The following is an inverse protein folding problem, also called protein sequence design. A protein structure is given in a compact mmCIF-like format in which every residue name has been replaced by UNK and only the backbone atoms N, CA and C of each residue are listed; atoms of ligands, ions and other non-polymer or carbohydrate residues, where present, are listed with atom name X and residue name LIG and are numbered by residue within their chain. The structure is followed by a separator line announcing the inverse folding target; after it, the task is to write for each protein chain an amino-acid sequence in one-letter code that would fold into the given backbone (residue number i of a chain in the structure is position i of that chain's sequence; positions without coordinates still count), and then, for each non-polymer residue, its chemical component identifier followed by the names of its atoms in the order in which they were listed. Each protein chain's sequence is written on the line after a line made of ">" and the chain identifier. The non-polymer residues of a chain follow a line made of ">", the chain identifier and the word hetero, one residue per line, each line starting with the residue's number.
data_IF_031559436006
#
_entry.id   IF_031559436006
#
_cell.length_a   1.000
_cell.length_b   1.000
_cell.length_c   1.000
_cell.angle_alpha   90.00
_cell.angle_beta   90.00
_cell.angle_gamma   90.00
#
_symmetry.space_group_name_H-M   'P 1'
#
loop_
_entity.id
_entity.type
_entity.pdbx_description
1 polymer ?
#
# COMPACT_ATOMS: atom_id res chain seq x y z
N UNK A 1 9.30 -7.53 5.56
CA UNK A 1 9.52 -8.48 3.84
C UNK A 1 9.77 -9.49 4.39
N UNK A 2 10.74 -10.00 5.37
CA UNK A 2 11.32 -10.82 5.79
C UNK A 2 10.38 -11.94 6.74
N UNK A 3 9.52 -11.19 7.65
CA UNK A 3 8.56 -11.98 8.43
C UNK A 3 7.32 -12.88 7.35
N UNK A 4 7.14 -12.13 6.97
CA UNK A 4 5.93 -12.32 5.85
C UNK A 4 6.72 -13.56 4.67
N UNK A 5 7.54 -13.19 4.39
CA UNK A 5 7.96 -14.35 3.09
C UNK A 5 8.46 -15.66 3.93
N UNK A 6 8.32 -15.67 5.14
CA UNK A 6 8.49 -16.98 5.86
C UNK A 6 7.44 -17.09 6.23
N UNK A 7 6.41 -16.61 6.78
CA UNK A 7 5.06 -17.09 7.43
C UNK A 7 4.21 -17.81 5.66
N UNK A 8 4.67 -17.05 4.47
CA UNK A 8 4.05 -17.44 3.42
C UNK A 8 4.56 -17.59 2.26
N UNK A 9 5.49 -18.65 2.45
CA UNK A 9 6.51 -18.97 1.27
C UNK A 9 6.24 -19.33 -0.37
N UNK A 10 4.95 -19.44 -0.33
CA UNK A 10 3.82 -19.55 -1.84
C UNK A 10 3.53 -18.44 -1.97
N UNK A 11 3.99 -17.57 -1.30
CA UNK A 11 3.58 -16.05 -1.98
C UNK A 11 4.76 -14.82 -3.01
N UNK A 12 4.44 -15.23 -3.96
CA UNK A 12 5.75 -14.08 -4.92
C UNK A 12 5.55 -12.62 -4.27
N UNK A 13 5.87 -11.77 -3.36
CA UNK A 13 5.89 -10.67 -3.99
C UNK A 13 6.86 -10.01 -4.96
N UNK A 14 6.12 -8.78 -5.62
CA UNK A 14 7.16 -8.15 -6.27
C UNK A 14 6.80 -6.71 -5.75
N UNK A 15 7.55 -5.78 -5.57
CA UNK A 15 7.64 -4.73 -5.15
C UNK A 15 8.10 -3.40 -6.25
N UNK A 16 7.30 -2.90 -6.47
CA UNK A 16 7.99 -1.96 -7.48
C UNK A 16 7.87 0.01 -6.84
N UNK A 17 8.53 1.01 -7.04
CA UNK A 17 8.60 1.87 -5.99
C UNK A 17 8.44 3.10 -7.75
N UNK A 18 7.05 3.87 -7.01
CA UNK A 18 7.01 5.15 -7.85
C UNK A 18 6.38 5.84 -7.43
N UNK A 19 6.15 6.70 -8.05
CA UNK A 19 5.15 8.00 -7.84
C UNK A 19 3.78 7.51 -7.94
N UNK A 20 3.01 8.35 -6.85
CA UNK A 20 1.22 8.20 -6.62
C UNK A 20 0.80 7.49 -7.77
N UNK A 21 0.99 9.13 -8.91
CA UNK A 21 0.37 8.94 -10.31
C UNK A 21 0.29 7.91 -10.81
N UNK A 22 1.71 7.63 -10.88
CA UNK A 22 2.10 6.18 -12.03
C UNK A 22 1.75 4.89 -10.90
N UNK A 23 1.65 4.71 -9.33
CA UNK A 23 1.01 3.58 -9.30
C UNK A 23 -0.79 3.55 -9.29
N UNK A 24 -0.96 4.79 -9.45
CA UNK A 24 -2.29 5.08 -9.78
C UNK A 24 -3.30 3.67 -11.22
N UNK A 25 -1.98 4.75 -12.60
CA UNK A 25 -1.99 4.12 -13.85
C UNK A 25 -1.62 3.05 -13.74
N UNK A 26 -0.78 2.17 -13.38
CA UNK A 26 -0.71 1.00 -12.85
C UNK A 26 -1.27 0.21 -12.30
N UNK A 27 -2.20 0.90 -11.51
CA UNK A 27 -3.80 0.02 -10.97
C UNK A 27 -4.77 -0.27 -11.78
N UNK A 28 -4.79 1.04 -12.94
CA UNK A 28 -5.88 1.43 -13.55
C UNK A 28 -5.79 0.36 -14.96
N UNK A 29 -4.41 0.30 -15.45
CA UNK A 29 -4.04 -0.83 -16.38
C UNK A 29 -3.81 -2.21 -15.45
N UNK A 30 -3.98 -2.77 -14.57
CA UNK A 30 -3.81 -3.68 -14.21
C UNK A 30 -2.43 -4.65 -14.11
N UNK A 31 -1.53 -3.76 -14.00
CA UNK A 31 -0.12 -3.87 -14.08
C UNK A 31 -0.32 -4.35 -12.56
N UNK A 32 -0.24 -3.76 -11.78
CA UNK A 32 -0.40 -3.99 -10.08
C UNK A 32 -1.44 -4.00 -9.85
N UNK A 33 -1.75 -5.14 -8.70
CA UNK A 33 -2.95 -5.76 -8.09
C UNK A 33 -2.98 -4.70 -6.66
N UNK A 34 -2.23 -4.16 -6.13
CA UNK A 34 -2.47 -3.13 -5.12
C UNK A 34 -1.13 -2.23 -4.86
N UNK A 35 -1.76 -0.85 -4.66
CA UNK A 35 -0.80 0.30 -4.54
C UNK A 35 -0.86 1.13 -3.16
N UNK A 36 0.20 1.60 -3.03
CA UNK A 36 0.22 2.31 -1.70
C UNK A 36 0.70 3.83 -1.80
N UNK A 37 -0.31 4.39 -1.45
CA UNK A 37 -0.30 5.86 -1.85
C UNK A 37 -0.21 6.74 -0.72
N UNK A 38 -0.24 7.96 -0.69
CA UNK A 38 -0.62 9.31 0.13
C UNK A 38 -1.96 9.75 -0.69
N UNK A 39 -2.71 10.03 0.32
CA UNK A 39 -3.94 10.52 -0.27
C UNK A 39 -4.11 12.16 -0.25
N UNK A 40 -4.77 12.52 -1.46
CA UNK A 40 -5.88 12.38 -2.00
C UNK A 40 -5.35 11.15 -3.42
N UNK A 41 -6.30 10.84 -3.50
CA UNK A 41 -7.07 9.95 -4.56
C UNK A 41 -7.81 10.13 -5.02
N UNK A 42 -8.06 9.50 -6.82
CA UNK A 42 -9.51 9.64 -7.57
C UNK A 42 -10.35 8.45 -6.51
N UNK A 43 -11.40 9.00 -6.04
CA UNK A 43 -12.23 7.40 -4.74
C UNK A 43 -13.37 7.15 -5.97
N UNK A 44 -13.73 7.69 -7.12
CA UNK A 44 -14.06 7.00 -8.01
C UNK A 44 -14.25 6.15 -8.98
N UNK A 45 -12.24 5.78 -9.51
CA UNK A 45 -11.73 5.13 -9.76
C UNK A 45 -10.99 4.26 -8.62
N UNK A 46 -10.76 4.27 -7.66
CA UNK A 46 -10.31 3.75 -6.78
C UNK A 46 -10.97 3.06 -5.48
N UNK A 47 -10.95 1.95 -4.57
CA UNK A 47 -11.30 2.27 -3.31
C UNK A 47 -9.92 1.84 -2.68
N UNK A 48 -10.16 2.50 -1.20
CA UNK A 48 -9.03 2.77 -0.68
C UNK A 48 -9.31 2.22 0.68
N UNK A 49 -8.08 1.84 1.63
CA UNK A 49 -7.88 1.45 3.00
C UNK A 49 -6.90 2.45 3.57
N UNK A 50 -7.29 3.06 4.29
CA UNK A 50 -6.37 4.18 5.11
C UNK A 50 -5.69 3.38 6.33
N UNK A 51 -4.12 3.32 5.77
CA UNK A 51 -3.21 2.58 6.98
C UNK A 51 -2.99 3.16 7.93
N UNK A 52 -2.40 4.18 7.65
CA UNK A 52 -1.76 5.33 8.86
C UNK A 52 -2.02 6.99 8.28
N UNK A 53 -1.69 8.01 9.53
CA UNK A 53 -2.39 8.57 9.36
C UNK A 53 -1.01 9.52 10.40
N UNK A 54 0.24 10.55 9.63
CA UNK A 54 1.22 10.75 10.56
C UNK A 54 1.65 12.28 10.10
N UNK A 55 1.78 12.99 10.90
CA UNK A 55 2.35 14.50 10.52
C UNK A 55 3.90 14.73 9.93
N UNK A 56 3.18 15.36 8.92
CA UNK A 56 4.90 15.53 8.28
C UNK A 56 4.90 17.02 8.89
N UNK A 57 6.94 17.05 9.21
CA UNK A 57 7.30 18.80 9.60
C UNK A 57 7.76 18.84 8.82
N UNK A 58 7.70 20.21 8.21
CA UNK A 58 9.33 20.96 7.89
C UNK A 58 10.11 21.32 8.38
N UNK A 59 11.12 20.41 8.32
CA UNK A 59 12.52 21.26 9.06
C UNK A 59 12.73 22.00 8.26
N UNK A 60 13.21 23.29 8.58
CA UNK A 60 13.79 24.16 8.19
C UNK A 60 15.02 24.95 8.60
N UNK A 61 16.39 24.57 8.53
CA UNK A 61 17.13 25.40 9.17
C UNK A 61 16.46 26.87 9.47
N UNK A 62 16.34 27.31 10.61
CA UNK A 62 15.67 28.58 11.16
C UNK A 62 14.34 28.84 11.58
N UNK A 63 14.29 29.18 12.97
CA UNK A 63 13.30 30.15 12.97
C UNK A 63 11.68 29.39 13.36
N UNK A 64 11.50 28.49 14.38
CA UNK A 64 10.50 28.82 15.79
C UNK A 64 8.99 28.36 15.13
N UNK A 65 8.79 28.00 13.48
CA UNK A 65 6.89 27.43 13.46
C UNK A 65 7.39 26.12 12.16
N UNK A 66 6.89 25.17 13.48
CA UNK A 66 7.23 24.10 12.38
C UNK A 66 6.07 23.48 11.76
N UNK A 67 5.53 24.38 10.41
CA UNK A 67 4.17 23.62 10.12
C UNK A 67 4.25 22.00 10.03
N UNK A 68 2.97 21.76 10.24
CA UNK A 68 2.65 20.76 10.38
C UNK A 68 1.35 20.19 9.21
N UNK A 69 2.03 18.98 8.47
CA UNK A 69 0.82 18.41 7.19
C UNK A 69 0.45 17.29 7.81
N UNK A 70 -1.01 16.87 8.07
CA UNK A 70 -1.61 15.77 8.07
C UNK A 70 -1.24 14.76 7.11
N UNK A 71 -1.07 14.03 6.80
CA UNK A 71 -1.21 12.75 5.61
C UNK A 71 -1.67 11.40 6.04
N UNK A 72 -2.02 11.17 4.98
CA UNK A 72 -2.88 9.49 4.97
C UNK A 72 -2.24 8.66 4.02
N UNK A 73 -1.40 7.73 4.41
CA UNK A 73 -1.30 6.97 3.87
C UNK A 73 -2.40 5.47 3.32
N UNK A 74 -2.56 5.19 2.49
CA UNK A 74 -3.69 4.12 2.22
C UNK A 74 -3.09 3.01 1.00
N UNK A 75 -4.06 1.80 1.23
CA UNK A 75 -3.55 1.15 -0.29
C UNK A 75 -4.93 1.13 -0.73
N UNK A 76 -4.99 1.57 -2.18
CA UNK A 76 -5.83 1.95 -3.27
C UNK A 76 -5.59 0.36 -4.07
N UNK A 77 -7.12 0.20 -4.36
CA UNK A 77 -7.16 -1.21 -5.15
C UNK A 77 -8.72 -0.66 -6.34
N UNK A 78 -8.49 -1.44 -7.62
CA UNK A 78 -9.82 -0.68 -8.65
C UNK A 78 -10.79 -0.95 -8.25
N UNK A 79 -12.08 -0.55 -7.99
CA UNK A 79 -13.36 -0.95 -7.67
C UNK A 79 -13.88 -1.58 -8.57
N UNK A 80 -14.38 -2.91 -7.70
CA UNK A 80 -14.97 -4.08 -8.34
C UNK A 80 -14.26 -5.33 -8.41
N UNK A 81 -13.05 -5.17 -7.95
CA UNK A 81 -12.16 -5.84 -7.50
C UNK A 81 -12.05 -6.74 -7.13
N UNK A 82 -12.01 -7.95 -6.95
CA UNK A 82 -11.95 -9.17 -5.99
C UNK A 82 -10.80 -9.89 -5.70
N UNK A 83 -9.98 -9.27 -4.64
CA UNK A 83 -8.83 -10.06 -4.57
C UNK A 83 -8.99 -11.11 -3.26
N UNK A 84 -8.34 -12.44 -3.73
CA UNK A 84 -8.43 -13.95 -2.75
C UNK A 84 -7.41 -13.66 -2.20
N UNK A 85 -6.83 -13.85 -0.92
CA UNK A 85 -5.83 -14.49 -0.06
C UNK A 85 -5.87 -15.70 -0.22
N UNK A 86 -5.82 -16.98 -0.73
CA UNK A 86 -5.52 -18.20 -0.36
C UNK A 86 -4.83 -18.67 1.00
N UNK A 87 -5.12 -18.63 1.80
CA UNK A 87 -3.93 -19.22 2.93
C UNK A 87 -3.70 -20.76 2.44
N UNK A 88 -2.68 -21.48 1.78
CA UNK A 88 -2.76 -22.87 2.03
C UNK A 88 -2.87 -23.52 3.39
N UNK A 89 -3.71 -24.67 3.39
CA UNK A 89 -3.08 -25.26 5.25
C UNK A 89 -2.11 -25.93 4.78
N UNK A 90 -0.87 -25.59 5.68
CA UNK A 90 -0.03 -26.41 6.14
C UNK A 90 -0.35 -28.21 6.33
N UNK A 91 0.20 -29.14 5.25
CA UNK A 91 -0.28 -30.31 5.80
C UNK A 91 0.25 -29.95 7.40
N UNK A 92 -0.30 -30.62 8.23
CA UNK A 92 -0.19 -31.46 9.79
C UNK A 92 0.94 -32.59 9.19
N UNK A 93 1.98 -32.53 9.67
CA UNK A 93 2.79 -33.66 9.90
C UNK A 93 2.41 -34.83 10.84
N UNK A 94 1.99 -35.52 10.23
CA UNK A 94 1.64 -36.87 10.66
C UNK A 94 2.62 -37.77 10.80
N UNK A 95 3.54 -37.76 11.78
CA UNK A 95 4.54 -39.07 11.67
C UNK A 95 4.87 -38.88 13.00
#
# INVERSE_FOLDING_TARGET
>A
MAGFRSEYPGIRLRLVEEGGKIVERLLSESKLDLGFVVLPVDEQAFETLTLAERRLFFGGEGGSSARSERIRAAVGFKRGAVYYVQKKASPSTIA
#
